data_IF_983458262977
#
_entry.id   IF_983458262977
#
_cell.length_a   1.000
_cell.length_b   1.000
_cell.length_c   1.000
_cell.angle_alpha   90.00
_cell.angle_beta   90.00
_cell.angle_gamma   90.00
#
_symmetry.space_group_name_H-M   'P 1'
#
loop_
_entity.id
_entity.type
_entity.pdbx_description
1 polymer ?
#
# COMPACT_ATOMS: atom_id res chain seq x y z
N UNK A 1 -10.68 -10.69 -13.13
CA UNK A 1 -9.75 -9.32 -13.34
C UNK A 1 -10.38 -8.36 -12.23
N UNK A 2 -9.03 -7.44 -12.29
CA UNK A 2 -9.00 -5.88 -11.29
C UNK A 2 -9.41 -5.54 -12.72
N UNK A 3 -9.79 -4.31 -12.58
CA UNK A 3 -10.17 -3.03 -13.04
C UNK A 3 -8.50 -1.72 -13.17
N UNK A 4 -8.25 -2.32 -14.71
CA UNK A 4 -6.56 -1.38 -14.95
C UNK A 4 -6.94 0.10 -14.07
N UNK A 5 -8.00 1.07 -13.98
CA UNK A 5 -8.24 1.91 -13.13
C UNK A 5 -8.35 1.46 -11.83
N UNK A 6 -8.49 0.66 -11.22
CA UNK A 6 -8.26 0.25 -9.34
C UNK A 6 -7.03 0.48 -9.21
N UNK A 7 -6.18 -0.38 -10.20
CA UNK A 7 -4.71 -0.67 -10.17
C UNK A 7 -4.33 0.92 -10.01
N UNK A 8 -4.31 1.82 -11.00
CA UNK A 8 -3.85 3.02 -11.23
C UNK A 8 -3.92 3.90 -9.99
N UNK A 9 -5.29 3.70 -9.10
CA UNK A 9 -5.81 4.59 -7.89
C UNK A 9 -4.63 3.71 -6.68
N UNK A 10 -4.60 2.42 -6.51
CA UNK A 10 -3.69 2.01 -5.96
C UNK A 10 -2.50 2.43 -5.39
N UNK A 11 -1.86 2.17 -7.13
CA UNK A 11 -0.15 2.99 -7.35
C UNK A 11 0.10 4.44 -7.14
N UNK A 12 -1.08 5.13 -7.62
CA UNK A 12 -1.13 6.77 -6.94
C UNK A 12 -0.66 6.73 -5.60
N UNK A 13 -1.78 5.57 -4.68
CA UNK A 13 -1.70 6.12 -3.29
C UNK A 13 -0.60 5.76 -2.59
N UNK A 14 0.17 4.56 -3.48
CA UNK A 14 1.73 3.91 -2.80
C UNK A 14 2.47 4.59 -2.59
N UNK A 15 2.14 5.48 -3.89
CA UNK A 15 3.22 6.84 -4.53
C UNK A 15 3.60 7.81 -3.33
N UNK A 16 2.35 8.73 -3.05
CA UNK A 16 1.96 9.40 -1.95
C UNK A 16 2.61 9.00 -0.75
N UNK A 17 2.12 7.45 -0.15
CA UNK A 17 2.18 7.08 0.96
C UNK A 17 4.09 6.65 1.12
N UNK A 18 4.99 6.11 0.55
CA UNK A 18 6.21 6.35 0.61
C UNK A 18 7.23 8.36 0.08
N UNK A 19 6.17 8.60 -0.17
CA UNK A 19 6.18 10.66 -0.33
C UNK A 19 6.53 11.05 1.11
N UNK A 20 6.21 9.77 1.81
CA UNK A 20 5.99 10.61 3.55
C UNK A 20 4.44 11.29 3.57
N UNK A 21 3.93 11.58 2.53
CA UNK A 21 2.65 12.06 2.75
C UNK A 21 1.31 11.15 3.25
N UNK A 22 0.82 11.09 4.18
CA UNK A 22 0.12 9.82 5.28
C UNK A 22 -1.47 10.31 5.92
N UNK A 23 -1.60 11.71 5.25
CA UNK A 23 -3.04 12.31 5.57
C UNK A 23 -4.08 12.28 4.09
N UNK A 24 -5.21 11.23 3.95
CA UNK A 24 -5.77 10.69 3.09
C UNK A 24 -6.36 12.33 2.75
N UNK A 25 -7.09 13.10 3.42
CA UNK A 25 -7.38 14.55 2.65
C UNK A 25 -5.62 15.20 1.69
N UNK A 26 -4.94 15.13 1.75
CA UNK A 26 -3.75 15.67 0.99
C UNK A 26 -3.78 14.79 -0.12
N UNK A 27 -3.71 13.63 0.23
CA UNK A 27 -3.91 12.67 -1.36
C UNK A 27 -5.04 13.10 -1.57
N UNK A 28 -6.50 13.10 -1.19
CA UNK A 28 -7.71 13.75 -2.25
C UNK A 28 -7.71 15.13 -2.80
N UNK A 29 -6.78 15.59 -1.95
CA UNK A 29 -6.94 17.32 -2.77
C UNK A 29 -5.60 17.22 -4.12
N UNK A 30 -5.16 15.96 -4.04
CA UNK A 30 -3.95 15.99 -5.55
C UNK A 30 -4.26 15.12 -6.61
N UNK A 31 -5.59 14.44 -6.35
CA UNK A 31 -6.08 13.12 -6.96
C UNK A 31 -7.77 13.10 -6.77
N UNK A 32 -8.70 13.01 -7.93
CA UNK A 32 -9.66 12.66 -7.87
C UNK A 32 -10.26 11.19 -7.17
N UNK A 33 -10.12 10.84 -5.79
CA UNK A 33 -10.07 9.97 -5.77
C UNK A 33 -10.69 10.38 -4.54
N UNK A 34 -12.04 8.94 -4.03
CA UNK A 34 -12.96 9.09 -3.22
C UNK A 34 -12.18 9.00 -1.95
N UNK A 35 -12.47 10.23 -0.86
CA UNK A 35 -11.81 9.68 0.71
C UNK A 35 -11.76 8.60 1.49
N UNK A 36 -13.04 7.86 1.30
CA UNK A 36 -13.41 6.76 1.21
C UNK A 36 -11.96 5.74 1.19
N UNK A 37 -11.96 5.31 -0.46
CA UNK A 37 -11.06 4.71 -0.42
C UNK A 37 -9.71 5.10 -0.64
N UNK A 38 -9.50 6.26 -0.11
CA UNK A 38 -7.81 6.43 0.09
C UNK A 38 -7.73 6.20 1.55
N UNK A 39 -8.54 5.69 2.82
CA UNK A 39 -8.34 5.75 3.96
C UNK A 39 -8.40 4.22 4.07
N UNK A 40 -9.12 3.66 3.47
CA UNK A 40 -9.56 2.35 3.52
C UNK A 40 -8.47 1.52 2.91
N UNK A 41 -7.33 2.00 1.92
CA UNK A 41 -6.26 1.69 1.14
C UNK A 41 -4.77 2.08 2.31
N UNK A 42 -5.47 3.19 3.04
CA UNK A 42 -4.25 3.63 4.04
C UNK A 42 -4.63 2.88 5.19
N UNK A 43 -5.19 2.45 5.68
CA UNK A 43 -5.46 1.55 6.82
C UNK A 43 -4.39 0.49 6.34
N UNK A 44 -5.22 -0.25 5.17
CA UNK A 44 -4.06 -1.79 4.85
C UNK A 44 -2.53 -1.44 4.56
N UNK A 45 -1.93 0.06 4.30
CA UNK A 45 -0.56 -0.21 4.23
C UNK A 45 -0.44 0.03 5.73
N UNK A 46 -0.92 0.55 6.71
CA UNK A 46 -0.87 0.38 8.02
C UNK A 46 -0.59 -0.48 8.80
N UNK A 47 -1.56 -1.32 8.41
CA UNK A 47 -1.59 -2.99 8.74
C UNK A 47 -0.21 -4.28 8.02
N UNK A 48 -0.46 -3.82 6.88
CA UNK A 48 -0.10 -4.99 6.13
C UNK A 48 1.16 -4.17 5.63
N UNK A 49 1.51 -3.29 5.28
CA UNK A 49 2.58 -2.21 4.56
C UNK A 49 2.47 -2.35 3.16
N UNK A 50 1.00 -2.95 2.65
CA UNK A 50 0.65 -3.28 0.78
C UNK A 50 -0.75 -2.88 1.03
N UNK A 51 -0.98 -2.37 -0.35
CA UNK A 51 -2.32 -2.35 -0.62
C UNK A 51 -3.66 -3.24 -1.41
N UNK A 52 -2.33 -4.57 -1.55
CA UNK A 52 -2.65 -5.34 -2.69
C UNK A 52 -3.96 -6.10 -1.40
N UNK A 53 -4.92 -6.75 -2.11
CA UNK A 53 -5.76 -7.77 -1.22
C UNK A 53 -5.09 -9.37 -1.33
N UNK A 54 -4.58 -9.77 -0.47
CA UNK A 54 -3.92 -10.96 -0.13
C UNK A 54 -4.91 -11.70 0.33
N UNK A 55 -6.35 -12.15 0.00
CA UNK A 55 -6.76 -12.95 0.06
C UNK A 55 -5.94 -14.73 0.74
N UNK A 56 -5.73 -15.13 1.72
CA UNK A 56 -4.64 -15.72 2.19
C UNK A 56 -5.20 -17.27 2.09
N UNK A 57 -5.34 -17.88 0.24
CA UNK A 57 -5.96 -19.30 0.38
C UNK A 57 -4.62 -19.29 -0.74
N UNK A 58 -3.45 -20.67 -0.35
CA UNK A 58 -3.22 -21.09 -0.41
C UNK A 58 -1.80 -20.83 -1.10
N UNK A 59 -0.54 -20.92 -0.26
CA UNK A 59 0.81 -21.77 -0.36
C UNK A 59 1.01 -21.13 -1.94
N UNK A 60 1.83 -20.34 -2.27
CA UNK A 60 2.91 -19.86 -2.91
C UNK A 60 3.58 -18.30 -2.50
N UNK A 61 5.04 -19.52 -2.28
CA UNK A 61 5.85 -18.97 -1.31
C UNK A 61 6.44 -18.35 -2.64
N UNK A 62 6.45 -16.88 -3.18
CA UNK A 62 6.71 -15.50 -3.52
C UNK A 62 7.01 -14.39 -2.40
N UNK A 63 8.24 -14.65 -2.00
CA UNK A 63 9.44 -14.00 -1.37
C UNK A 63 8.76 -12.48 -1.62
N UNK A 64 7.55 -12.51 -0.63
CA UNK A 64 7.63 -11.09 -0.19
C UNK A 64 8.26 -10.38 0.95
N UNK A 65 9.89 -10.38 0.69
CA UNK A 65 10.34 -9.66 1.56
C UNK A 65 10.22 -8.55 1.92
N UNK A 66 9.51 -8.31 2.99
CA UNK A 66 9.29 -6.51 3.24
C UNK A 66 10.43 -6.05 3.25
N UNK A 67 10.35 -5.07 2.63
CA UNK A 67 11.51 -4.00 2.87
C UNK A 67 11.91 -3.68 4.33
N UNK A 68 10.86 -3.64 5.00
CA UNK A 68 10.71 -3.84 6.73
C UNK A 68 11.68 -4.96 7.32
N UNK A 69 11.46 -5.88 6.33
CA UNK A 69 12.24 -7.34 7.22
C UNK A 69 13.92 -7.00 7.12
N UNK A 70 14.17 -6.72 5.46
CA UNK A 70 15.74 -6.13 5.04
C UNK A 70 16.07 -5.45 6.48
N UNK A 71 15.27 -4.17 6.00
CA UNK A 71 15.89 -3.15 6.81
C UNK A 71 16.39 -3.25 8.91
N UNK A 72 15.00 -4.11 9.31
CA UNK A 72 15.45 -4.45 10.69
C UNK A 72 16.49 -5.36 10.92
N UNK A 73 16.91 -6.20 9.55
CA UNK A 73 18.29 -7.21 9.57
C UNK A 73 19.40 -6.51 9.75
N UNK A 74 19.62 -5.69 8.73
CA UNK A 74 20.80 -5.07 8.25
C UNK A 74 21.57 -4.00 9.64
N UNK A 75 20.08 -3.98 10.49
CA UNK A 75 20.85 -3.09 11.68
C UNK A 75 20.92 -3.89 12.79
N UNK A 76 21.14 -4.94 12.56
CA UNK A 76 21.87 -5.82 13.77
C UNK A 76 23.03 -6.76 13.62
N UNK A 77 23.99 -6.05 12.83
CA UNK A 77 25.23 -6.09 12.71
C UNK A 77 26.45 -5.06 13.52
#
# INVERSE_FOLDING_TARGET
MVSARLEAQKQTIRHYWLNAIKLAKEIQKKTSIPLYSIERNLKKLRETGDVNHQCNNEDTYDISISHMSIWRNMKKK
#
